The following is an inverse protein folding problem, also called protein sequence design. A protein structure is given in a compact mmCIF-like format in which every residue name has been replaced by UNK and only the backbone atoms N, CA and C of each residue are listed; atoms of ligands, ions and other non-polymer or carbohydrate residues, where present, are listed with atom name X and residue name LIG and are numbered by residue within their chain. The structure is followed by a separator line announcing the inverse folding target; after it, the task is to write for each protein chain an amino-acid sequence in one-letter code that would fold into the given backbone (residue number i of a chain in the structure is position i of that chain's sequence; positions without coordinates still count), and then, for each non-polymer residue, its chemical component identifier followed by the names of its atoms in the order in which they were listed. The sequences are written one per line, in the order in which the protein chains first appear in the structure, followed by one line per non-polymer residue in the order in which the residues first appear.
data_IF_652547479171
#
_entry.id   IF_652547479171
#
_cell.length_a   1.000
_cell.length_b   1.000
_cell.length_c   1.000
_cell.angle_alpha   90.00
_cell.angle_beta   90.00
_cell.angle_gamma   90.00
#
_symmetry.space_group_name_H-M   'P 1'
#
loop_
_entity.id
_entity.type
_entity.pdbx_description
1 polymer ?
#
# COMPACT_ATOMS: atom_id res chain seq x y z
N UNK A 1 -25.00 53.66 18.89
CA UNK A 1 -24.84 52.73 19.16
C UNK A 1 -23.92 52.50 20.12
N UNK A 2 -24.55 52.18 21.52
CA UNK A 2 -24.04 52.99 22.42
C UNK A 2 -23.18 51.78 23.54
N UNK A 3 -22.37 52.89 24.06
CA UNK A 3 -21.20 52.40 25.04
C UNK A 3 -21.44 50.88 25.48
N UNK A 4 -23.13 50.45 25.78
CA UNK A 4 -23.62 49.31 26.48
C UNK A 4 -23.65 47.94 26.24
N UNK A 5 -23.27 48.32 24.29
CA UNK A 5 -22.88 47.18 23.45
C UNK A 5 -21.26 46.89 23.81
N UNK A 6 -20.48 47.90 23.94
CA UNK A 6 -19.07 47.69 24.06
C UNK A 6 -18.66 46.79 25.30
N UNK A 7 -19.34 47.28 26.49
CA UNK A 7 -19.16 46.85 27.65
C UNK A 7 -19.35 45.17 27.58
N UNK A 8 -20.49 44.90 26.85
CA UNK A 8 -21.20 43.58 26.28
C UNK A 8 -20.16 42.56 26.27
N UNK A 9 -19.74 43.18 24.58
CA UNK A 9 -18.44 42.61 24.28
C UNK A 9 -17.43 42.38 24.82
N UNK A 10 -16.85 42.95 25.75
CA UNK A 10 -15.09 42.96 27.08
C UNK A 10 -16.02 42.29 27.45
N UNK A 11 -16.96 42.02 27.84
CA UNK A 11 -17.20 41.09 29.20
C UNK A 11 -17.70 39.41 28.38
N UNK A 12 -18.21 39.51 27.09
CA UNK A 12 -18.08 38.21 26.43
C UNK A 12 -16.66 37.75 26.12
N UNK A 13 -15.62 38.90 25.53
CA UNK A 13 -14.65 38.31 25.36
C UNK A 13 -13.65 37.34 26.22
N UNK A 14 -14.04 38.34 27.71
CA UNK A 14 -13.44 38.26 29.20
C UNK A 14 -13.93 36.92 29.52
N UNK A 15 -14.63 36.35 29.46
CA UNK A 15 -15.68 35.05 29.56
C UNK A 15 -14.80 34.14 28.59
N UNK A 16 -14.39 34.35 27.28
CA UNK A 16 -13.86 33.91 26.14
C UNK A 16 -12.67 32.89 26.83
N UNK A 17 -12.06 34.29 26.69
CA UNK A 17 -10.58 33.78 27.30
C UNK A 17 -10.79 33.42 28.69
N UNK A 18 -11.53 33.15 30.04
CA UNK A 18 -11.31 32.54 30.91
C UNK A 18 -11.67 30.77 30.43
N UNK A 19 -12.62 30.85 29.68
CA UNK A 19 -12.81 29.44 29.51
C UNK A 19 -11.28 28.87 28.51
N UNK A 20 -10.97 29.60 27.53
CA UNK A 20 -9.54 29.29 27.02
C UNK A 20 -8.39 28.51 28.47
N UNK A 21 -8.40 29.55 29.15
CA UNK A 21 -7.39 28.83 30.09
C UNK A 21 -8.12 28.12 31.48
N UNK A 22 -8.78 27.72 30.95
CA UNK A 22 -9.58 26.17 31.93
C UNK A 22 -9.53 25.00 31.07
N UNK A 23 -8.66 25.26 29.51
CA UNK A 23 -9.32 23.79 28.56
C UNK A 23 -8.24 23.13 28.69
N UNK A 24 -7.32 23.12 29.91
CA UNK A 24 -6.11 22.13 29.54
C UNK A 24 -6.65 20.94 30.90
N UNK A 25 -7.23 19.59 30.11
CA UNK A 25 -7.60 18.32 30.51
C UNK A 25 -6.26 18.57 30.81
N UNK A 26 -5.66 17.65 31.88
CA UNK A 26 -4.79 16.80 32.37
C UNK A 26 -4.78 15.54 32.44
N UNK A 27 -4.06 14.96 31.46
CA UNK A 27 -4.19 13.92 30.70
C UNK A 27 -4.35 12.78 32.14
N UNK A 28 -5.25 12.05 31.80
CA UNK A 28 -5.31 10.78 33.30
C UNK A 28 -4.31 10.52 33.29
N UNK A 29 -3.80 9.73 34.45
CA UNK A 29 -2.37 9.45 34.33
C UNK A 29 -2.76 7.39 34.05
N UNK A 30 -1.90 6.99 32.91
CA UNK A 30 -2.27 5.40 32.15
C UNK A 30 -1.49 4.71 33.47
N UNK A 31 -1.73 4.94 34.59
CA UNK A 31 -0.79 4.15 35.81
C UNK A 31 0.57 4.64 36.08
N UNK A 32 0.91 3.50 37.01
CA UNK A 32 2.41 3.57 37.21
C UNK A 32 3.20 3.06 36.53
N UNK A 33 4.46 3.94 36.14
CA UNK A 33 5.26 3.08 35.05
C UNK A 33 5.54 1.85 35.50
N UNK A 34 5.30 0.81 34.70
CA UNK A 34 5.99 -0.38 34.82
C UNK A 34 7.72 -0.35 34.46
N UNK A 35 8.26 -1.33 34.87
CA UNK A 35 9.95 -1.67 34.62
C UNK A 35 9.46 -2.85 33.34
N UNK A 36 10.85 -2.33 32.73
CA UNK A 36 10.69 -3.70 31.24
C UNK A 36 11.49 -4.70 31.79
N UNK A 37 10.66 -6.01 31.90
CA UNK A 37 11.38 -7.36 31.77
C UNK A 37 12.31 -7.68 30.78
N UNK A 38 13.26 -8.33 30.97
CA UNK A 38 13.92 -9.12 29.80
C UNK A 38 12.78 -10.57 29.46
N UNK A 39 12.88 -10.78 28.35
CA UNK A 39 11.83 -11.90 27.83
C UNK A 39 13.31 -12.97 27.71
N UNK A 40 13.94 -13.92 28.02
CA UNK A 40 14.51 -14.87 27.46
C UNK A 40 14.94 -14.90 26.18
N UNK A 41 13.66 -15.36 25.54
CA UNK A 41 13.38 -15.69 24.68
C UNK A 41 13.91 -14.89 23.07
N UNK A 42 13.30 -13.57 23.61
CA UNK A 42 14.05 -12.51 22.52
C UNK A 42 15.64 -12.27 22.95
N UNK A 43 15.93 -12.30 24.06
CA UNK A 43 17.49 -12.23 24.43
C UNK A 43 18.39 -13.61 24.00
N UNK A 44 17.56 -14.56 22.95
CA UNK A 44 18.26 -15.16 22.53
C UNK A 44 18.45 -15.32 20.82
N UNK A 45 17.51 -14.23 21.15
CA UNK A 45 17.47 -13.67 19.40
C UNK A 45 18.77 -13.13 19.00
N UNK A 46 19.86 -13.18 17.78
CA UNK A 46 20.79 -12.68 17.77
C UNK A 46 20.44 -11.73 17.18
N UNK A 47 21.57 -10.43 17.64
CA UNK A 47 20.33 -9.11 17.27
C UNK A 47 20.67 -8.81 15.17
N UNK A 48 22.04 -9.72 14.67
CA UNK A 48 21.88 -9.78 13.50
C UNK A 48 21.50 -10.92 13.12
N UNK A 49 20.96 -11.70 11.52
CA UNK A 49 21.02 -12.81 11.22
C UNK A 49 22.82 -13.18 10.72
N UNK A 50 22.61 -14.40 10.82
CA UNK A 50 24.15 -14.91 10.49
C UNK A 50 23.70 -15.95 9.36
N UNK A 51 24.50 -16.35 8.38
CA UNK A 51 24.94 -14.72 7.39
C UNK A 51 24.29 -13.54 7.20
N UNK A 52 24.65 -12.44 7.64
CA UNK A 52 24.15 -11.01 7.04
C UNK A 52 23.70 -11.28 5.20
N UNK A 53 22.52 -11.64 4.87
CA UNK A 53 22.11 -11.41 3.13
C UNK A 53 21.06 -10.26 3.20
N UNK A 54 21.71 -9.16 2.79
CA UNK A 54 21.01 -8.15 2.21
C UNK A 54 20.13 -8.71 1.00
N UNK A 55 19.12 -8.64 0.82
CA UNK A 55 18.52 -8.88 -0.50
C UNK A 55 18.47 -7.30 -1.35
N UNK A 56 19.15 -7.16 -2.60
CA UNK A 56 19.04 -6.39 -3.34
C UNK A 56 17.48 -6.06 -3.85
N UNK A 57 17.20 -5.03 -2.99
CA UNK A 57 15.55 -4.51 -3.09
C UNK A 57 15.72 -4.19 -4.85
N UNK A 58 16.18 -3.38 -5.28
CA UNK A 58 16.73 -2.73 -6.67
C UNK A 58 16.36 -3.68 -8.01
N UNK A 59 17.15 -4.72 -8.12
CA UNK A 59 17.69 -6.14 -8.62
C UNK A 59 16.21 -6.61 -8.56
N UNK A 60 15.76 -7.15 -7.26
CA UNK A 60 14.45 -8.08 -6.72
C UNK A 60 13.21 -7.05 -7.13
N UNK A 61 13.31 -5.98 -7.55
CA UNK A 61 11.85 -5.53 -8.52
C UNK A 61 12.48 -5.35 -9.73
N UNK A 62 13.27 -5.23 -10.57
CA UNK A 62 13.56 -5.56 -11.81
C UNK A 62 12.87 -6.61 -12.29
N UNK A 63 13.55 -7.98 -11.28
CA UNK A 63 13.43 -9.39 -11.88
C UNK A 63 11.85 -9.83 -11.27
N UNK A 64 11.24 -9.08 -10.49
CA UNK A 64 9.87 -9.28 -10.52
C UNK A 64 8.85 -8.75 -11.47
N UNK A 65 9.14 -7.65 -11.89
CA UNK A 65 8.66 -6.71 -13.43
C UNK A 65 9.14 -8.01 -14.72
N UNK A 66 10.44 -8.34 -14.94
CA UNK A 66 10.44 -9.22 -15.74
C UNK A 66 9.74 -10.98 -15.79
N UNK A 67 9.49 -11.22 -14.50
CA UNK A 67 8.72 -12.47 -14.20
C UNK A 67 7.60 -12.22 -14.33
N UNK A 68 6.42 -11.28 -13.84
CA UNK A 68 5.46 -11.48 -14.05
C UNK A 68 4.60 -10.95 -15.14
N UNK A 69 5.56 -9.67 -16.00
CA UNK A 69 4.96 -9.66 -17.18
C UNK A 69 5.71 -10.35 -18.55
N UNK A 70 6.37 -11.47 -18.13
CA UNK A 70 6.52 -12.65 -19.47
C UNK A 70 5.10 -13.46 -19.28
N UNK A 71 4.85 -13.20 -20.62
CA UNK A 71 3.81 -14.01 -21.37
C UNK A 71 4.59 -15.08 -22.00
N UNK A 72 6.10 -15.61 -22.38
CA UNK A 72 6.39 -16.75 -22.85
C UNK A 72 7.13 -17.35 -22.08
N UNK A 73 6.46 -17.74 -21.10
CA UNK A 73 7.55 -18.30 -20.04
C UNK A 73 7.83 -19.94 -19.57
N UNK A 74 8.82 -20.54 -19.80
CA UNK A 74 8.83 -21.85 -19.79
C UNK A 74 9.09 -22.71 -18.51
N UNK A 75 8.22 -21.81 -17.31
CA UNK A 75 8.93 -22.21 -16.02
C UNK A 75 7.42 -22.96 -15.54
N UNK A 76 7.55 -23.92 -14.55
CA UNK A 76 6.60 -24.67 -14.56
C UNK A 76 5.63 -24.22 -14.12
N UNK A 77 5.50 -23.00 -13.42
CA UNK A 77 4.05 -22.25 -13.36
C UNK A 77 3.39 -21.58 -13.87
N UNK A 78 4.02 -21.88 -15.72
CA UNK A 78 3.09 -21.22 -16.68
C UNK A 78 3.16 -19.67 -16.31
N UNK A 79 3.05 -18.41 -17.63
CA UNK A 79 2.37 -17.42 -17.22
C UNK A 79 2.03 -17.08 -15.81
N UNK A 80 2.30 -15.84 -15.28
CA UNK A 80 1.24 -14.97 -14.45
C UNK A 80 0.56 -14.14 -14.76
N UNK A 81 0.58 -13.84 -15.71
CA UNK A 81 0.03 -12.59 -16.85
C UNK A 81 -0.71 -12.99 -17.92
N UNK A 82 -2.03 -12.81 -17.89
CA UNK A 82 -2.96 -13.11 -19.29
C UNK A 82 -3.40 -11.77 -19.85
N UNK A 83 -4.24 -11.68 -20.66
CA UNK A 83 -5.03 -10.86 -20.87
C UNK A 83 -6.74 -10.82 -21.13
N UNK A 84 -7.39 -9.58 -20.27
CA UNK A 84 -8.58 -10.01 -19.97
C UNK A 84 -9.47 -8.74 -21.14
N UNK A 85 -10.58 -9.26 -21.75
CA UNK A 85 -11.01 -8.80 -22.48
C UNK A 85 -12.50 -8.49 -22.37
N UNK A 86 -12.89 -8.85 -21.16
CA UNK A 86 -14.25 -8.63 -20.33
C UNK A 86 -15.00 -7.15 -20.37
N UNK A 87 -14.27 -5.91 -20.50
CA UNK A 87 -14.54 -4.73 -20.74
C UNK A 87 -15.52 -4.24 -19.62
N UNK A 88 -15.90 -4.87 -18.01
CA UNK A 88 -16.96 -4.52 -17.31
C UNK A 88 -16.73 -3.47 -16.91
N UNK A 89 -16.01 -2.89 -16.43
CA UNK A 89 -16.16 -1.92 -16.07
C UNK A 89 -15.97 -0.26 -17.07
N UNK A 90 -14.81 -0.75 -18.10
CA UNK A 90 -14.67 0.40 -19.14
C UNK A 90 -14.67 -0.51 -20.78
N UNK A 91 -15.15 -0.04 -21.67
CA UNK A 91 -14.52 -0.14 -22.81
C UNK A 91 -13.50 -0.42 -23.47
N UNK A 92 -12.08 -1.84 -22.79
CA UNK A 92 -10.94 -1.50 -22.97
C UNK A 92 -10.29 -2.93 -22.59
N UNK A 93 -9.58 -3.70 -23.33
CA UNK A 93 -8.57 -4.43 -22.53
C UNK A 93 -7.61 -4.29 -21.81
N UNK A 94 -8.08 -5.06 -20.90
CA UNK A 94 -6.98 -5.32 -19.69
C UNK A 94 -6.41 -6.54 -19.06
N UNK A 95 -5.52 -6.17 -18.23
CA UNK A 95 -4.23 -7.58 -17.88
C UNK A 95 -4.89 -8.16 -16.78
N UNK A 96 -4.80 -9.45 -16.74
CA UNK A 96 -5.09 -10.23 -14.78
C UNK A 96 -3.70 -10.62 -14.85
N UNK A 97 -2.97 -10.30 -13.41
CA UNK A 97 -1.90 -11.21 -12.36
C UNK A 97 -2.97 -12.15 -11.46
N UNK A 98 -1.90 -12.92 -11.12
CA UNK A 98 -2.65 -13.61 -9.72
C UNK A 98 -2.56 -12.80 -8.84
N UNK A 99 -3.36 -13.53 -7.30
CA UNK A 99 -3.42 -13.42 -6.07
C UNK A 99 -1.80 -13.95 -5.49
N UNK A 100 -2.18 -15.22 -6.09
CA UNK A 100 -1.68 -16.36 -5.59
C UNK A 100 -1.28 -17.28 -6.76
N UNK A 101 -0.15 -17.89 -6.88
CA UNK A 101 -0.33 -18.74 -8.21
C UNK A 101 -0.42 -19.79 -8.08
N UNK A 102 -1.67 -20.17 -9.31
CA UNK A 102 -2.53 -21.07 -9.28
C UNK A 102 -3.72 -21.21 -8.58
N UNK A 103 -4.07 -19.89 -7.96
CA UNK A 103 -5.34 -19.84 -7.44
C UNK A 103 -6.10 -20.50 -8.67
N UNK A 104 -7.25 -21.44 -7.82
CA UNK A 104 -8.40 -21.89 -9.04
C UNK A 104 -9.61 -21.19 -9.08
N UNK A 105 -9.69 -19.60 -8.88
CA UNK A 105 -10.34 -18.87 -8.52
C UNK A 105 -9.99 -18.19 -9.94
N UNK A 106 -8.76 -17.71 -10.80
CA UNK A 106 -8.32 -16.91 -11.05
C UNK A 106 -7.63 -17.57 -12.45
N UNK A 107 -6.96 -16.82 -13.54
CA UNK A 107 -6.36 -16.93 -14.64
C UNK A 107 -7.30 -17.25 -15.66
N UNK A 108 -6.23 -17.51 -16.76
CA UNK A 108 -6.99 -17.62 -18.23
C UNK A 108 -8.10 -18.30 -18.65
N UNK A 109 -8.05 -19.79 -17.79
CA UNK A 109 -8.77 -20.68 -17.84
C UNK A 109 -10.37 -20.90 -16.44
N UNK A 110 -10.17 -20.08 -15.74
CA UNK A 110 -11.33 -19.74 -14.62
C UNK A 110 -11.79 -18.62 -15.11
N UNK A 111 -13.42 -18.85 -14.66
CA UNK A 111 -14.10 -17.35 -14.52
C UNK A 111 -13.83 -16.51 -15.99
N UNK A 112 -13.43 -17.15 -16.88
CA UNK A 112 -13.26 -16.32 -18.41
C UNK A 112 -12.51 -15.57 -18.31
N UNK A 113 -11.22 -15.59 -17.26
CA UNK A 113 -10.49 -14.49 -17.02
C UNK A 113 -10.59 -13.34 -16.77
N UNK A 114 -11.89 -13.09 -16.37
CA UNK A 114 -12.00 -11.95 -15.80
C UNK A 114 -11.81 -11.76 -14.42
N UNK A 115 -11.47 -12.63 -13.48
CA UNK A 115 -10.66 -12.09 -12.24
C UNK A 115 -9.61 -12.28 -12.00
N UNK A 116 -9.07 -11.34 -11.54
CA UNK A 116 -7.58 -10.99 -11.41
C UNK A 116 -7.15 -10.13 -9.89
N UNK A 117 -5.86 -10.14 -9.64
CA UNK A 117 -5.42 -8.71 -8.39
C UNK A 117 -5.45 -7.84 -9.08
N UNK A 118 -5.88 -6.83 -8.22
CA UNK A 118 -5.90 -5.70 -8.53
C UNK A 118 -4.73 -5.02 -8.08
N UNK A 119 -4.26 -5.18 -6.48
CA UNK A 119 -3.39 -4.82 -5.58
C UNK A 119 -2.40 -4.75 -6.07
N UNK A 120 -1.82 -5.92 -6.53
CA UNK A 120 -0.27 -6.60 -7.05
C UNK A 120 0.11 -6.17 -8.70
N UNK A 121 -1.14 -5.48 -9.38
CA UNK A 121 -1.37 -5.31 -10.69
C UNK A 121 -0.62 -3.66 -11.01
N UNK A 122 -1.49 -3.23 -10.07
CA UNK A 122 -1.36 -1.30 -9.65
C UNK A 122 0.18 -0.80 -8.83
N UNK A 123 0.30 -1.91 -8.16
CA UNK A 123 1.97 -1.95 -7.01
C UNK A 123 2.83 -1.98 -8.09
N UNK A 124 2.45 -3.67 -8.84
CA UNK A 124 4.09 -3.96 -9.98
C UNK A 124 3.99 -3.03 -10.87
N UNK A 125 2.89 -2.10 -11.95
CA UNK A 125 3.21 -0.97 -12.57
C UNK A 125 4.07 0.07 -11.70
N UNK A 126 3.28 0.71 -10.58
CA UNK A 126 4.08 1.37 -10.20
C UNK A 126 5.50 1.15 -9.67
N UNK A 127 5.74 0.38 -9.05
CA UNK A 127 7.24 -0.10 -8.60
C UNK A 127 8.36 -0.17 -9.71
N UNK A 128 7.88 -1.12 -11.15
CA UNK A 128 8.24 -0.82 -12.12
C UNK A 128 8.87 1.07 -12.78
N UNK A 129 7.61 1.68 -12.63
CA UNK A 129 7.86 2.88 -13.04
C UNK A 129 9.00 3.76 -11.91
N UNK A 130 9.09 3.16 -10.94
CA UNK A 130 10.08 4.04 -9.80
C UNK A 130 11.47 3.32 -10.33
N UNK A 131 11.27 1.76 -11.16
CA UNK A 131 12.91 1.04 -11.25
C UNK A 131 13.39 1.53 -12.34
N UNK A 132 12.42 2.69 -12.92
CA UNK A 132 12.76 3.01 -14.49
C UNK A 132 12.47 2.25 -15.38
N UNK A 133 11.38 1.42 -15.19
CA UNK A 133 10.59 0.63 -16.86
C UNK A 133 9.69 1.17 -17.00
N UNK A 134 9.38 1.69 -18.59
CA UNK A 134 8.44 2.20 -18.92
C UNK A 134 7.34 1.24 -19.53
N UNK A 135 6.40 1.26 -18.52
CA UNK A 135 5.00 0.12 -18.47
C UNK A 135 4.19 1.19 -19.22
N UNK A 136 4.44 2.28 -19.97
CA UNK A 136 3.50 2.77 -21.13
C UNK A 136 3.87 2.27 -22.26
N UNK A 137 5.01 1.65 -22.79
CA UNK A 137 5.48 0.83 -23.84
C UNK A 137 6.18 -0.05 -23.34
N UNK A 138 5.75 -1.54 -22.76
CA UNK A 138 6.54 -2.99 -22.90
C UNK A 138 5.94 -3.76 -23.09
N UNK A 139 6.95 -4.46 -23.87
CA UNK A 139 6.01 -6.12 -24.39
C UNK A 139 5.26 -5.30 -25.85
N UNK A 140 5.08 -4.14 -26.18
CA UNK A 140 3.81 -3.89 -27.09
C UNK A 140 2.69 -3.70 -26.14
N UNK A 141 2.41 -3.24 -25.51
CA UNK A 141 1.46 -2.83 -24.06
C UNK A 141 1.51 -1.57 -23.30
N UNK A 142 0.65 -1.11 -23.36
CA UNK A 142 0.32 -0.17 -22.56
C UNK A 142 0.09 -0.18 -21.26
N UNK A 143 0.60 -0.93 -19.95
CA UNK A 143 -0.12 -1.33 -19.05
C UNK A 143 -0.62 -0.27 -18.01
N UNK A 144 -0.04 1.11 -18.29
CA UNK A 144 -0.08 2.19 -17.55
C UNK A 144 -2.17 2.62 -18.01
N UNK A 145 -2.89 2.02 -19.32
CA UNK A 145 -4.30 2.39 -19.53
C UNK A 145 -5.10 0.78 -19.40
N UNK A 146 -4.56 0.19 -19.59
CA UNK A 146 -4.60 -1.14 -18.92
C UNK A 146 -5.24 -1.66 -17.49
N UNK A 147 -5.41 -0.61 -16.59
CA UNK A 147 -6.03 -0.72 -15.38
C UNK A 147 -6.92 -0.53 -15.33
#
# INVERSE_FOLDING_TARGET
MGEDNMKKHRLYFGLFLLVALFSCESKKPFGDAVIQKPVARIESMPDFPKPYKIIDWKQKAIDFDEYVFDFHTDRETGPLIWLDNHQRNIPQQTFGLYTAINDSRQGPDNNNGEFHESLTSFSAILGAGLMGIDKTNQNGYNYVKMI
#
